data_IF_547373822772
#
_entry.id   IF_547373822772
#
_cell.length_a   1.000
_cell.length_b   1.000
_cell.length_c   1.000
_cell.angle_alpha   90.00
_cell.angle_beta   90.00
_cell.angle_gamma   90.00
#
_symmetry.space_group_name_H-M   'P 1'
#
loop_
_entity.id
_entity.type
_entity.pdbx_description
1 polymer ?
#
# COMPACT_ATOMS: atom_id res chain seq x y z
N UNK A 1 -3.67 -10.44 -4.70
CA UNK A 1 -2.97 -11.38 -4.25
C UNK A 1 -3.11 -10.98 -2.79
N UNK A 2 -3.80 -9.93 -2.60
CA UNK A 2 -4.10 -9.07 -0.72
C UNK A 2 -2.58 -8.90 -0.34
N UNK A 3 -3.17 -8.75 1.22
CA UNK A 3 -2.32 -7.82 1.81
C UNK A 3 -2.40 -8.09 3.22
N UNK A 4 -1.85 -8.93 4.12
CA UNK A 4 -2.16 -9.63 5.18
C UNK A 4 -2.21 -8.53 6.04
N UNK A 5 -1.33 -7.54 6.42
CA UNK A 5 -0.89 -6.29 7.20
C UNK A 5 -1.83 -5.71 7.53
N UNK A 6 -2.76 -5.22 6.29
CA UNK A 6 -4.00 -4.39 6.21
C UNK A 6 -4.97 -5.14 5.99
N UNK A 7 -5.29 -6.21 6.43
CA UNK A 7 -6.59 -6.76 6.45
C UNK A 7 -7.02 -7.09 4.94
N UNK A 8 -6.26 -6.98 4.47
CA UNK A 8 -7.18 -7.42 3.00
C UNK A 8 -6.88 -8.75 2.37
N UNK A 9 -7.86 -9.50 2.29
CA UNK A 9 -7.56 -11.39 1.98
C UNK A 9 -7.30 -10.86 0.72
N UNK A 10 -7.79 -10.17 -0.39
CA UNK A 10 -7.81 -10.34 -1.72
C UNK A 10 -8.56 -11.74 -2.38
N UNK A 11 -8.95 -11.76 -3.84
CA UNK A 11 -9.75 -13.00 -4.41
C UNK A 11 -9.06 -14.30 -3.82
N UNK A 12 -10.09 -14.69 -2.74
CA UNK A 12 -9.70 -16.28 -2.21
C UNK A 12 -9.00 -17.24 -3.48
N UNK A 13 -8.11 -18.04 -3.75
CA UNK A 13 -7.49 -18.78 -4.19
C UNK A 13 -6.61 -18.51 -5.80
N UNK A 14 -6.72 -16.95 -5.82
CA UNK A 14 -5.85 -16.16 -6.73
C UNK A 14 -4.36 -15.12 -6.24
N UNK A 15 -3.70 -16.32 -6.14
CA UNK A 15 -2.20 -15.39 -5.62
C UNK A 15 -1.46 -15.29 -6.72
N UNK A 16 -0.41 -14.56 -5.89
CA UNK A 16 0.57 -14.13 -6.56
C UNK A 16 0.87 -14.21 -8.07
N UNK A 17 1.02 -15.87 -8.34
CA UNK A 17 1.54 -16.28 -9.55
C UNK A 17 0.57 -16.07 -10.38
N UNK A 18 -0.76 -16.66 -10.52
CA UNK A 18 -1.74 -16.41 -10.93
C UNK A 18 -2.36 -14.79 -11.35
N UNK A 19 -1.95 -14.27 -10.53
CA UNK A 19 -2.40 -12.34 -10.61
C UNK A 19 -1.20 -12.16 -11.42
N UNK A 20 -0.44 -12.13 -11.43
CA UNK A 20 0.97 -11.92 -12.25
C UNK A 20 0.84 -12.39 -14.19
N UNK A 21 0.24 -14.19 -13.70
CA UNK A 21 0.25 -14.26 -15.02
C UNK A 21 -1.42 -13.58 -15.77
N UNK A 22 -1.95 -13.05 -15.05
CA UNK A 22 -3.82 -12.37 -15.82
C UNK A 22 -3.20 -11.14 -15.73
N UNK A 23 -2.35 -10.62 -14.68
CA UNK A 23 -1.90 -9.16 -15.54
C UNK A 23 -0.99 -8.45 -16.54
N UNK A 24 -0.16 -9.95 -16.72
CA UNK A 24 0.75 -10.30 -18.51
C UNK A 24 0.11 -10.38 -19.58
N UNK A 25 -0.89 -10.82 -19.21
CA UNK A 25 -2.44 -11.25 -20.50
C UNK A 25 -3.01 -9.68 -20.77
N UNK A 26 -3.64 -9.13 -19.65
CA UNK A 26 -4.67 -8.45 -19.18
C UNK A 26 -4.16 -7.06 -19.33
N UNK A 27 -2.87 -6.83 -19.14
CA UNK A 27 -2.18 -5.38 -18.15
C UNK A 27 -3.03 -4.68 -17.54
N UNK A 28 -3.72 -5.04 -16.70
CA UNK A 28 -4.71 -4.24 -15.80
C UNK A 28 -6.02 -5.01 -15.43
N UNK A 29 -6.23 -4.55 -13.82
CA UNK A 29 -7.40 -4.82 -13.55
C UNK A 29 -8.63 -4.59 -14.31
N UNK A 30 -8.90 -3.53 -14.92
CA UNK A 30 -9.99 -2.99 -15.18
C UNK A 30 -10.17 -3.46 -16.57
N UNK A 31 -8.90 -3.96 -17.51
CA UNK A 31 -9.05 -5.03 -18.44
C UNK A 31 -9.14 -6.29 -18.53
N UNK A 32 -8.86 -6.75 -17.49
CA UNK A 32 -8.92 -8.03 -16.69
C UNK A 32 -10.91 -8.30 -16.67
N UNK A 33 -11.10 -7.55 -16.65
CA UNK A 33 -12.81 -7.38 -15.89
C UNK A 33 -13.78 -7.29 -17.13
N UNK A 34 -13.16 -6.29 -18.08
CA UNK A 34 -13.76 -5.91 -19.32
C UNK A 34 -14.12 -7.20 -20.27
N UNK A 35 -12.75 -8.00 -20.46
CA UNK A 35 -12.49 -9.31 -20.89
C UNK A 35 -12.62 -10.46 -20.31
N UNK A 36 -13.28 -10.52 -18.66
CA UNK A 36 -13.19 -11.41 -18.42
C UNK A 36 -14.12 -12.99 -18.66
N UNK A 37 -14.95 -12.93 -19.62
CA UNK A 37 -15.50 -13.98 -20.26
C UNK A 37 -14.43 -14.57 -21.55
N UNK A 38 -13.11 -14.20 -21.97
CA UNK A 38 -12.40 -14.81 -22.62
C UNK A 38 -11.50 -15.58 -21.74
N UNK A 39 -11.80 -15.59 -20.33
CA UNK A 39 -10.57 -15.69 -19.30
C UNK A 39 -10.13 -17.96 -19.25
N UNK A 40 -11.70 -17.96 -19.57
CA UNK A 40 -12.03 -19.96 -19.63
C UNK A 40 -11.39 -20.11 -20.91
N UNK A 41 -11.15 -19.63 -21.76
CA UNK A 41 -10.59 -20.32 -23.19
C UNK A 41 -9.10 -19.69 -23.14
N UNK A 42 -8.45 -18.80 -22.22
CA UNK A 42 -6.74 -19.19 -22.23
C UNK A 42 -6.22 -20.13 -22.06
N UNK A 43 -5.09 -19.99 -22.73
CA UNK A 43 -4.11 -21.16 -23.13
C UNK A 43 -3.05 -21.13 -21.39
N UNK A 44 -3.69 -20.84 -20.26
CA UNK A 44 -3.72 -20.03 -18.81
C UNK A 44 -3.85 -21.23 -17.71
N UNK A 45 -3.09 -21.68 -17.28
CA UNK A 45 -2.87 -22.61 -15.88
C UNK A 45 -4.18 -22.50 -15.37
N UNK A 46 -5.03 -22.88 -15.04
CA UNK A 46 -6.51 -22.91 -14.04
C UNK A 46 -7.03 -21.90 -14.16
N UNK A 47 -7.20 -21.16 -15.80
CA UNK A 47 -7.92 -20.23 -16.38
C UNK A 47 -9.06 -20.62 -16.22
N UNK A 48 -9.81 -21.41 -16.14
CA UNK A 48 -11.43 -21.64 -15.52
C UNK A 48 -11.57 -21.46 -14.26
N UNK A 49 -10.77 -21.99 -13.64
CA UNK A 49 -10.84 -21.66 -11.82
C UNK A 49 -10.48 -20.84 -11.69
N UNK A 50 -9.83 -19.51 -11.96
CA UNK A 50 -9.35 -18.59 -11.74
C UNK A 50 -10.69 -17.57 -12.23
N UNK A 51 -11.63 -17.74 -13.54
CA UNK A 51 -12.63 -17.04 -14.24
C UNK A 51 -13.70 -17.58 -12.45
N UNK A 52 -14.07 -18.75 -11.93
CA UNK A 52 -15.02 -19.09 -11.26
C UNK A 52 -14.83 -18.66 -9.86
N UNK A 53 -13.16 -17.78 -9.57
CA UNK A 53 -13.26 -16.85 -8.72
C UNK A 53 -13.56 -15.40 -8.45
N UNK A 54 -13.16 -15.33 -9.49
CA UNK A 54 -12.94 -13.73 -10.10
C UNK A 54 -14.75 -13.10 -10.55
N UNK A 55 -14.84 -13.85 -11.13
CA UNK A 55 -16.58 -13.01 -11.50
C UNK A 55 -17.44 -12.51 -10.29
N UNK A 56 -17.58 -13.98 -9.20
CA UNK A 56 -17.75 -13.63 -8.08
C UNK A 56 -18.14 -11.96 -6.92
N UNK A 57 -16.13 -12.23 -7.06
CA UNK A 57 -15.35 -11.36 -6.35
C UNK A 57 -14.90 -10.14 -6.91
N UNK A 58 -16.04 -10.03 -8.10
CA UNK A 58 -15.77 -8.13 -8.66
C UNK A 58 -15.65 -7.59 -8.29
N UNK A 59 -16.81 -6.96 -6.76
CA UNK A 59 -16.91 -5.59 -6.32
C UNK A 59 -16.15 -5.82 -5.18
N UNK A 60 -15.92 -6.86 -4.65
CA UNK A 60 -14.37 -6.89 -3.52
C UNK A 60 -12.92 -6.38 -4.39
N UNK A 61 -12.67 -7.22 -5.82
CA UNK A 61 -11.29 -6.82 -6.16
C UNK A 61 -11.27 -5.64 -6.14
N UNK A 62 -12.68 -5.36 -6.90
CA UNK A 62 -12.46 -3.16 -6.78
C UNK A 62 -12.16 -2.76 -5.94
N UNK A 63 -13.12 -2.93 -4.86
CA UNK A 63 -12.81 -2.02 -3.10
C UNK A 63 -11.29 -2.57 -3.18
N UNK A 64 -10.79 -3.41 -2.71
CA UNK A 64 -9.32 -3.78 -2.62
C UNK A 64 -8.01 -3.08 -3.38
N UNK A 65 -8.60 -2.87 -4.66
CA UNK A 65 -7.95 -2.07 -5.57
C UNK A 65 -8.02 -0.36 -5.05
N UNK A 66 -9.25 -0.23 -4.67
CA UNK A 66 -9.39 1.37 -4.47
C UNK A 66 -8.94 1.57 -2.82
N UNK A 67 -8.66 0.37 -1.87
CA UNK A 67 -8.04 0.62 -0.64
C UNK A 67 -6.64 0.81 -0.55
N UNK A 68 -6.25 -0.47 -1.42
CA UNK A 68 -4.45 -0.12 -1.95
C UNK A 68 -3.83 1.05 -2.62
N UNK A 69 -4.50 1.29 -3.00
CA UNK A 69 -4.17 2.70 -4.11
C UNK A 69 -4.02 3.79 -3.51
N UNK A 70 -2.09 4.11 -3.40
CA UNK A 70 -2.24 5.57 -2.98
C UNK A 70 -2.82 6.97 -3.61
N UNK A 71 -3.64 7.12 -2.90
CA UNK A 71 -4.25 9.09 -3.42
C UNK A 71 -2.95 10.17 -3.40
N UNK A 72 -2.94 10.06 -4.63
CA UNK A 72 -2.15 11.22 -5.15
C UNK A 72 -2.63 12.69 -5.24
N UNK A 73 -4.24 12.95 -4.46
CA UNK A 73 -4.70 14.02 -4.94
C UNK A 73 -5.34 14.32 -3.22
N UNK A 74 -4.48 13.70 -2.16
CA UNK A 74 -4.84 13.93 -0.54
C UNK A 74 -5.07 15.42 -0.48
N UNK A 75 -5.29 16.06 0.58
CA UNK A 75 -5.81 17.06 0.40
C UNK A 75 -4.74 18.09 1.68
N UNK A 76 -3.70 17.99 1.02
CA UNK A 76 -2.97 18.47 2.06
C UNK A 76 -2.67 19.91 1.55
N UNK A 77 -2.80 20.60 3.26
CA UNK A 77 -2.53 22.30 2.92
C UNK A 77 -1.26 22.65 3.43
N UNK A 78 -0.34 22.15 2.84
CA UNK A 78 1.00 22.73 3.38
C UNK A 78 2.19 22.96 1.79
N UNK A 79 2.66 23.71 2.06
CA UNK A 79 3.84 24.88 1.08
C UNK A 79 5.30 23.69 1.40
N UNK A 80 5.75 23.60 0.40
CA UNK A 80 7.16 22.90 0.17
C UNK A 80 8.02 23.89 1.48
N UNK A 81 8.12 25.41 1.20
CA UNK A 81 8.71 26.07 2.26
C UNK A 81 8.42 25.36 3.91
N UNK A 82 7.26 25.27 3.97
CA UNK A 82 6.66 24.46 5.31
C UNK A 82 7.10 23.08 5.58
N UNK A 83 7.59 22.39 4.61
CA UNK A 83 8.57 21.81 5.16
C UNK A 83 9.57 21.53 4.73
N UNK A 84 10.37 22.58 4.74
CA UNK A 84 12.24 22.90 4.85
C UNK A 84 12.00 22.65 6.58
N UNK A 85 13.40 21.90 7.14
CA UNK A 85 13.90 21.64 7.83
C UNK A 85 14.21 22.65 8.99
N UNK A 86 13.42 23.03 10.04
CA UNK A 86 13.23 24.23 10.83
C UNK A 86 14.25 23.76 12.14
N UNK A 87 14.95 24.74 12.52
CA UNK A 87 15.96 24.79 14.00
C UNK A 87 14.50 24.10 15.10
N UNK A 88 15.13 22.73 15.56
CA UNK A 88 15.12 21.94 16.71
C UNK A 88 14.90 22.78 17.92
N UNK A 89 13.82 22.79 18.52
CA UNK A 89 13.61 23.10 19.68
C UNK A 89 13.89 21.90 20.90
N UNK A 90 15.54 22.11 21.48
CA UNK A 90 15.98 21.07 22.21
C UNK A 90 15.12 21.18 23.78
N UNK A 91 14.73 22.46 24.08
CA UNK A 91 14.47 21.91 25.51
C UNK A 91 12.38 21.64 25.36
N UNK A 92 12.49 22.05 24.19
CA UNK A 92 10.71 20.77 24.22
C UNK A 92 11.05 19.48 23.93
N UNK A 93 12.16 18.91 22.84
CA UNK A 93 12.83 17.83 22.83
C UNK A 93 13.20 17.05 24.09
N UNK A 94 13.68 17.89 25.00
CA UNK A 94 14.31 17.19 25.71
C UNK A 94 13.35 16.76 26.89
N UNK A 95 12.38 17.87 27.67
CA UNK A 95 10.87 17.07 28.12
C UNK A 95 10.10 15.79 27.58
N UNK A 96 9.95 16.35 26.04
CA UNK A 96 9.63 15.14 25.49
C UNK A 96 9.70 13.85 25.71
N UNK A 97 11.23 14.13 25.68
CA UNK A 97 12.52 12.30 26.00
C UNK A 97 12.51 12.33 27.32
N UNK A 98 11.98 13.25 28.47
CA UNK A 98 11.81 12.30 29.66
C UNK A 98 10.35 12.12 30.01
N UNK A 99 9.58 12.35 28.92
CA UNK A 99 7.97 11.86 29.51
C UNK A 99 8.27 10.25 28.42
N UNK A 100 8.76 10.36 27.50
CA UNK A 100 8.92 8.93 26.59
C UNK A 100 9.83 8.25 27.44
N UNK A 101 10.44 7.93 28.11
CA UNK A 101 12.04 7.36 29.20
C UNK A 101 12.34 7.28 27.96
N UNK A 102 13.02 8.02 27.19
CA UNK A 102 13.84 8.18 26.71
C UNK A 102 15.76 8.64 27.07
N UNK A 103 16.74 7.51 26.98
CA UNK A 103 17.61 7.46 27.62
C UNK A 103 18.87 8.12 27.42
N UNK A 104 19.72 8.27 27.59
CA UNK A 104 20.69 9.34 27.22
C UNK A 104 21.44 9.28 26.15
N UNK A 105 21.97 8.17 25.41
CA UNK A 105 21.90 7.59 24.14
C UNK A 105 21.09 8.49 22.97
N UNK A 106 19.88 8.54 23.22
CA UNK A 106 19.18 8.94 22.12
C UNK A 106 18.79 10.77 22.28
N UNK A 107 18.74 10.95 23.45
CA UNK A 107 19.16 12.90 23.75
C UNK A 107 20.23 12.95 23.24
N UNK A 108 21.57 12.27 23.50
CA UNK A 108 22.91 12.79 22.66
C UNK A 108 22.62 12.87 21.39
N UNK A 109 22.31 12.02 20.84
CA UNK A 109 21.96 11.57 19.03
C UNK A 109 21.40 12.90 18.49
N UNK A 110 20.11 13.11 19.25
CA UNK A 110 19.06 14.32 18.85
C UNK A 110 19.56 15.49 18.82
N UNK A 111 20.72 15.49 19.97
CA UNK A 111 21.67 17.32 19.93
C UNK A 111 22.52 16.88 19.08
N UNK A 112 23.22 16.16 18.41
CA UNK A 112 24.09 16.30 17.16
C UNK A 112 23.47 16.48 16.34
N UNK A 113 22.18 16.19 16.16
CA UNK A 113 21.81 16.10 14.64
C UNK A 113 20.97 17.74 14.74
N UNK A 114 20.53 18.22 16.09
CA UNK A 114 19.94 19.81 15.55
C UNK A 114 21.31 20.54 15.83
N UNK A 115 22.49 19.73 15.68
CA UNK A 115 23.58 21.30 15.42
C UNK A 115 24.38 21.29 14.29
N UNK A 116 23.92 20.26 13.45
CA UNK A 116 23.89 20.31 12.18
C UNK A 116 23.20 21.18 11.25
#
# INVERSE_FOLDING_TARGET
SGDSVDNIPGVRGVGPTTAAALLRHFDSLDDLYRRLEELPFLRLRGAKAAYGKLKPAREEALLYRRLTRIALDAPIDLSWEQLRPARVDLDAADKLFDQVGFGPLFKSRARRLAAR
#
